data_IF_844267116342
#
_entry.id   IF_844267116342
#
_cell.length_a   1.000
_cell.length_b   1.000
_cell.length_c   1.000
_cell.angle_alpha   90.00
_cell.angle_beta   90.00
_cell.angle_gamma   90.00
#
_symmetry.space_group_name_H-M   'P 1'
#
loop_
_entity.id
_entity.type
_entity.pdbx_description
1 polymer ?
#
# COMPACT_ATOMS: atom_id res chain seq x y z
N UNK A 1 -10.65 4.37 -24.79
CA UNK A 1 -8.82 4.91 -24.23
C UNK A 1 -8.62 3.83 -23.00
N UNK A 2 -7.86 3.32 -22.91
CA UNK A 2 -7.23 2.16 -21.85
C UNK A 2 -6.86 3.58 -21.15
N UNK A 3 -7.88 3.15 -20.04
CA UNK A 3 -7.21 3.79 -18.81
C UNK A 3 -6.31 2.73 -17.41
N UNK A 4 -4.87 3.34 -17.51
CA UNK A 4 -3.55 2.83 -16.88
C UNK A 4 -3.89 3.16 -15.46
N UNK A 5 -4.10 2.56 -14.84
CA UNK A 5 -3.53 2.52 -13.24
C UNK A 5 -2.65 2.28 -12.85
N UNK A 6 -1.69 2.87 -11.79
CA UNK A 6 -0.76 2.81 -11.36
C UNK A 6 -0.85 2.40 -10.01
N UNK A 7 -0.51 1.13 -9.00
CA UNK A 7 -0.81 1.32 -7.63
C UNK A 7 0.88 1.12 -6.77
N UNK A 8 1.51 1.41 -5.97
CA UNK A 8 2.83 1.64 -5.12
C UNK A 8 1.59 0.76 -4.06
N UNK A 9 2.75 -0.03 -2.88
CA UNK A 9 2.18 -0.38 -1.79
C UNK A 9 3.82 -0.72 -0.96
N UNK A 10 4.05 0.01 0.17
CA UNK A 10 5.09 0.07 0.78
C UNK A 10 4.34 -0.31 2.08
N UNK A 11 4.98 -1.99 2.56
CA UNK A 11 4.60 -2.47 4.04
C UNK A 11 5.29 -2.80 4.39
N UNK A 12 6.16 -2.12 5.84
CA UNK A 12 6.86 -1.66 6.66
C UNK A 12 6.53 -2.55 8.41
N UNK A 13 7.05 -1.96 9.12
CA UNK A 13 7.20 -2.63 10.56
C UNK A 13 6.56 -1.98 11.53
N UNK A 14 5.85 -0.31 10.62
CA UNK A 14 4.95 0.70 11.40
C UNK A 14 3.74 0.46 10.89
N UNK A 15 3.87 0.55 9.07
CA UNK A 15 2.45 1.45 8.69
C UNK A 15 2.51 0.76 7.10
N UNK A 16 1.51 0.40 6.65
CA UNK A 16 1.26 0.19 5.79
C UNK A 16 0.90 1.42 4.68
N UNK A 17 1.81 1.82 3.45
CA UNK A 17 1.29 2.67 2.86
C UNK A 17 0.87 1.88 1.02
N UNK A 18 -0.31 2.89 0.50
CA UNK A 18 -0.91 2.48 -0.68
C UNK A 18 -0.87 3.82 -1.61
N UNK A 19 -0.74 4.23 -2.99
CA UNK A 19 -0.88 5.12 -3.31
C UNK A 19 -1.22 4.87 -4.74
N UNK A 20 -2.61 5.09 -5.28
CA UNK A 20 -3.45 5.22 -7.03
C UNK A 20 -3.01 6.23 -7.81
N UNK A 21 -2.37 6.35 -8.83
CA UNK A 21 -2.02 7.18 -10.05
C UNK A 21 -2.85 6.88 -11.09
N UNK A 22 -3.24 7.96 -12.03
CA UNK A 22 -3.77 7.91 -13.41
C UNK A 22 -2.26 7.73 -14.40
N UNK A 23 -2.29 7.60 -15.56
CA UNK A 23 -1.54 7.05 -16.50
C UNK A 23 -0.41 8.82 -16.65
N UNK A 24 -0.99 9.67 -16.24
CA UNK A 24 -0.69 10.92 -16.40
C UNK A 24 0.41 11.47 -14.77
N UNK A 25 0.30 10.07 -13.76
CA UNK A 25 0.71 10.75 -12.47
C UNK A 25 0.11 11.21 -11.47
N UNK A 26 -0.95 11.39 -11.54
CA UNK A 26 -2.00 11.98 -10.92
C UNK A 26 -2.21 11.23 -9.63
N UNK A 27 -2.63 11.53 -8.58
CA UNK A 27 -2.79 11.09 -7.41
C UNK A 27 -4.18 10.80 -7.30
N UNK A 28 -5.15 9.49 -7.61
CA UNK A 28 -6.42 9.38 -7.43
C UNK A 28 -6.69 9.07 -5.92
N UNK A 29 -5.65 8.34 -4.96
CA UNK A 29 -5.96 7.71 -3.86
C UNK A 29 -4.93 6.98 -3.29
N UNK A 30 -4.78 7.61 -1.68
CA UNK A 30 -3.95 7.58 -0.73
C UNK A 30 -4.32 6.97 0.56
N UNK A 31 -3.84 5.74 0.70
CA UNK A 31 -4.10 5.02 2.31
C UNK A 31 -3.04 4.34 2.91
N UNK A 32 -3.27 5.02 4.23
CA UNK A 32 -2.52 4.61 5.35
C UNK A 32 -3.31 3.35 6.07
N UNK A 33 -2.91 1.94 6.34
CA UNK A 33 -2.92 0.68 7.05
C UNK A 33 -2.27 0.79 8.48
N UNK A 34 -2.02 -0.50 8.95
CA UNK A 34 -1.46 -1.19 9.89
C UNK A 34 -0.14 -1.60 9.19
N UNK A 35 0.92 -1.97 10.55
CA UNK A 35 1.85 -2.50 9.84
C UNK A 35 1.76 -3.96 9.25
N UNK A 36 2.89 -4.54 8.17
CA UNK A 36 2.61 -5.99 7.33
C UNK A 36 3.96 -6.31 7.42
N UNK A 37 5.18 -6.00 7.81
CA UNK A 37 6.37 -6.42 7.77
C UNK A 37 6.08 -7.50 9.24
N UNK A 38 6.11 -9.03 8.45
CA UNK A 38 6.17 -10.49 9.13
C UNK A 38 7.21 -10.48 10.13
N UNK A 39 8.29 -10.23 9.92
CA UNK A 39 9.57 -9.79 10.83
C UNK A 39 9.74 -9.10 11.83
N UNK A 40 8.83 -8.42 11.92
CA UNK A 40 8.54 -7.09 13.44
C UNK A 40 7.01 -7.56 14.09
N UNK A 41 6.13 -8.26 13.01
CA UNK A 41 5.28 -8.46 14.38
C UNK A 41 4.28 -9.36 13.94
N UNK A 42 5.24 -10.22 13.53
CA UNK A 42 4.56 -11.79 13.32
C UNK A 42 3.64 -11.76 12.39
N UNK A 43 3.33 -13.63 11.91
CA UNK A 43 2.40 -13.91 11.11
C UNK A 43 0.47 -13.27 11.29
N UNK A 44 0.53 -13.68 12.44
CA UNK A 44 -0.80 -13.23 12.90
C UNK A 44 -1.07 -11.96 12.66
N UNK A 45 -0.41 -11.36 12.72
CA UNK A 45 -0.71 -9.29 13.00
C UNK A 45 -0.44 -8.51 11.33
N UNK A 46 0.29 -9.74 10.66
CA UNK A 46 0.62 -9.21 9.13
C UNK A 46 -0.34 -9.71 8.20
N UNK A 47 -1.11 -10.77 8.48
CA UNK A 47 -2.08 -11.23 7.66
C UNK A 47 -3.47 -9.90 7.93
N UNK A 48 -3.46 -9.40 8.44
CA UNK A 48 -4.63 -7.57 9.28
C UNK A 48 -4.57 -7.15 8.71
N UNK A 49 -3.25 -6.45 7.97
CA UNK A 49 -3.17 -5.07 7.30
C UNK A 49 -3.96 -5.19 5.96
#
# INVERSE_FOLDING_TARGET
MDTKYIIGVDGGGTKTETIVLDNRGIILGHSIAGPSNINIIGFNQAVKS
#
